data_IF_584076429604
#
_entry.id   IF_584076429604
#
_cell.length_a   1.000
_cell.length_b   1.000
_cell.length_c   1.000
_cell.angle_alpha   90.00
_cell.angle_beta   90.00
_cell.angle_gamma   90.00
#
_symmetry.space_group_name_H-M   'P 1'
#
loop_
_entity.id
_entity.type
_entity.pdbx_description
1 polymer ?
#
# COMPACT_ATOMS: atom_id res chain seq x y z
N UNK A 1 -11.53 8.17 17.70
CA UNK A 1 -11.45 7.50 16.48
C UNK A 1 -11.54 6.19 16.68
N UNK A 2 -12.80 5.41 16.14
CA UNK A 2 -13.26 4.62 16.05
C UNK A 2 -12.78 3.47 15.43
N UNK A 3 -11.84 2.17 16.02
CA UNK A 3 -10.93 1.27 15.25
C UNK A 3 -12.02 0.46 14.62
N UNK A 4 -11.75 0.05 13.28
CA UNK A 4 -11.88 -0.91 12.57
C UNK A 4 -12.15 -1.77 13.39
N UNK A 5 -12.62 -3.12 13.10
CA UNK A 5 -12.78 -4.38 13.70
C UNK A 5 -11.99 -4.96 12.66
N UNK A 6 -11.41 -5.79 13.17
CA UNK A 6 -10.40 -7.50 12.12
C UNK A 6 -11.29 -7.93 11.54
N UNK A 7 -12.98 -8.09 11.70
CA UNK A 7 -13.92 -8.77 11.06
C UNK A 7 -13.96 -7.83 9.85
N UNK A 8 -14.08 -6.55 9.98
CA UNK A 8 -14.33 -5.80 8.71
C UNK A 8 -13.08 -5.65 7.40
N UNK A 9 -12.07 -6.35 7.92
CA UNK A 9 -10.89 -5.89 6.80
C UNK A 9 -10.61 -7.72 6.78
N UNK A 10 -10.86 -8.65 7.54
CA UNK A 10 -10.44 -9.92 7.48
C UNK A 10 -11.16 -10.29 5.86
N UNK A 11 -12.02 -10.10 5.53
CA UNK A 11 -12.32 -10.44 3.82
C UNK A 11 -11.80 -10.09 2.82
N UNK A 12 -10.88 -9.31 3.10
CA UNK A 12 -9.89 -8.82 2.00
C UNK A 12 -8.64 -9.53 1.93
N UNK A 13 -8.09 -10.37 3.00
CA UNK A 13 -7.04 -11.04 2.85
C UNK A 13 -7.26 -12.45 2.33
N UNK A 14 -5.90 -12.34 1.43
CA UNK A 14 -5.52 -13.69 0.14
C UNK A 14 -6.72 -13.58 -0.72
N UNK A 15 -7.14 -12.02 -1.12
CA UNK A 15 -8.15 -11.92 -2.21
C UNK A 15 -6.21 -11.07 -3.19
N UNK A 16 -6.73 -11.63 -4.25
CA UNK A 16 -5.83 -11.74 -5.50
C UNK A 16 -5.92 -10.33 -6.04
N UNK A 17 -5.39 -9.36 -6.38
CA UNK A 17 -5.66 -8.27 -7.64
C UNK A 17 -4.88 -8.82 -8.75
N UNK A 18 -5.80 -8.86 -9.82
CA UNK A 18 -4.97 -9.25 -11.19
C UNK A 18 -4.31 -8.10 -11.85
N UNK A 19 -2.93 -8.03 -12.62
CA UNK A 19 -2.61 -7.10 -13.54
C UNK A 19 -3.59 -6.17 -14.17
N UNK A 20 -4.49 -5.86 -14.03
CA UNK A 20 -5.02 -4.81 -15.13
C UNK A 20 -4.34 -3.43 -15.45
N UNK A 21 -4.21 -3.57 -16.88
CA UNK A 21 -3.27 -2.06 -17.22
C UNK A 21 -2.96 -1.05 -17.08
N UNK A 22 -3.99 -0.55 -15.80
CA UNK A 22 -4.57 0.98 -15.49
C UNK A 22 -4.57 0.31 -13.95
N UNK A 23 -4.45 -0.25 -13.32
CA UNK A 23 -4.73 0.16 -12.00
C UNK A 23 -3.81 0.84 -11.25
N UNK A 24 -3.71 1.85 -10.50
CA UNK A 24 -2.61 2.89 -9.89
C UNK A 24 -1.55 2.06 -8.84
N UNK A 25 -2.46 1.03 -7.78
CA UNK A 25 -1.37 0.23 -7.75
C UNK A 25 -0.25 -0.47 -8.63
N UNK A 26 -0.66 -1.00 -9.35
CA UNK A 26 0.26 -1.56 -10.72
C UNK A 26 1.23 -0.29 -11.42
N UNK A 27 0.62 0.93 -11.00
CA UNK A 27 1.55 1.95 -12.26
C UNK A 27 2.50 2.05 -11.14
N UNK A 28 2.55 1.85 -9.59
CA UNK A 28 3.29 2.49 -8.40
C UNK A 28 4.40 1.37 -8.08
N UNK A 29 4.31 -0.02 -8.55
CA UNK A 29 4.91 -0.96 -8.59
C UNK A 29 6.14 -0.83 -9.98
N UNK A 30 5.31 -0.32 -10.73
CA UNK A 30 6.29 -0.52 -12.47
C UNK A 30 6.84 1.01 -12.33
N UNK A 31 7.05 2.09 -11.55
CA UNK A 31 7.29 3.31 -11.43
C UNK A 31 8.27 3.33 -9.96
N UNK A 32 7.92 2.74 -9.11
CA UNK A 32 7.92 2.92 -7.42
C UNK A 32 7.67 4.08 -7.39
N UNK A 33 7.15 5.37 -7.99
CA UNK A 33 6.47 6.53 -7.28
C UNK A 33 5.24 6.71 -6.96
N UNK A 34 5.21 7.50 -5.67
CA UNK A 34 3.69 6.97 -4.90
C UNK A 34 2.61 7.81 -5.29
N UNK A 35 1.57 7.61 -5.34
CA UNK A 35 0.49 8.18 -6.35
C UNK A 35 -0.47 8.74 -4.83
N UNK A 36 -0.57 10.08 -4.96
CA UNK A 36 -1.77 11.16 -3.97
C UNK A 36 -2.69 11.35 -4.72
N UNK A 37 -3.88 11.01 -5.04
CA UNK A 37 -5.16 11.67 -4.93
C UNK A 37 -5.91 12.37 -4.34
N UNK A 38 -5.77 13.10 -4.03
CA UNK A 38 -6.55 14.19 -2.84
C UNK A 38 -8.19 14.11 -3.49
N UNK A 39 -7.98 13.62 -4.56
CA UNK A 39 -9.79 13.54 -4.88
C UNK A 39 -9.81 12.32 -6.11
N UNK A 40 -10.58 11.55 -5.90
CA UNK A 40 -11.25 10.82 -6.98
C UNK A 40 -12.01 11.73 -8.19
N UNK A 41 -11.74 11.28 -9.26
CA UNK A 41 -12.25 12.30 -10.62
C UNK A 41 -12.72 10.85 -11.31
N UNK A 42 -13.95 11.38 -12.20
CA UNK A 42 -14.23 10.72 -13.14
C UNK A 42 -13.79 9.96 -14.19
N UNK A 43 -12.05 10.84 -14.59
CA UNK A 43 -11.32 9.83 -15.10
C UNK A 43 -10.54 9.19 -14.19
N UNK A 44 -9.73 8.67 -13.30
CA UNK A 44 -9.61 8.06 -12.25
C UNK A 44 -10.12 7.01 -11.46
N UNK A 45 -11.35 7.29 -11.11
CA UNK A 45 -12.19 6.53 -10.17
C UNK A 45 -12.35 4.58 -10.92
N UNK A 46 -12.27 4.71 -11.59
CA UNK A 46 -12.14 3.27 -12.12
C UNK A 46 -10.32 2.84 -12.33
N UNK A 47 -9.74 3.80 -12.45
CA UNK A 47 -8.50 3.18 -11.92
C UNK A 47 -7.97 2.54 -10.56
N UNK A 48 -8.74 3.01 -9.45
CA UNK A 48 -8.50 2.35 -8.42
C UNK A 48 -9.52 1.45 -8.01
N UNK A 49 -8.43 0.33 -7.41
CA UNK A 49 -9.43 -0.76 -6.78
C UNK A 49 -9.88 -0.85 -5.63
N UNK A 50 -11.19 -0.77 -5.13
CA UNK A 50 -11.82 -0.95 -3.76
C UNK A 50 -12.01 -2.22 -3.74
N UNK A 51 -11.54 -2.78 -2.27
CA UNK A 51 -12.04 -4.46 -2.22
C UNK A 51 -13.33 -4.18 -1.62
N UNK A 52 -14.07 -3.27 -1.02
CA UNK A 52 -15.38 -2.84 -0.33
C UNK A 52 -16.14 -2.84 -2.18
N UNK A 53 -16.66 -3.65 -2.45
CA UNK A 53 -16.95 -3.71 -3.76
C UNK A 53 -18.63 -3.12 -3.67
N UNK A 54 -19.89 -2.74 -2.90
CA UNK A 54 -20.66 -2.39 -2.58
C UNK A 54 -20.26 -0.76 -2.38
N UNK A 55 -19.59 -0.63 -1.19
CA UNK A 55 -19.41 1.21 -1.68
C UNK A 55 -18.43 1.73 -2.60
N UNK A 56 -17.69 0.71 -3.39
CA UNK A 56 -17.14 1.46 -4.91
C UNK A 56 -18.38 1.09 -5.71
N UNK A 57 -19.44 0.93 -5.79
CA UNK A 57 -20.16 1.22 -6.60
C UNK A 57 -21.04 2.53 -6.33
N UNK A 58 -21.44 2.69 -5.08
CA UNK A 58 -22.25 4.01 -4.85
C UNK A 58 -20.94 4.66 -5.14
N UNK A 59 -20.18 4.90 -4.38
CA UNK A 59 -18.95 5.98 -4.94
C UNK A 59 -19.00 6.45 -6.44
N UNK A 60 -18.27 5.70 -7.24
CA UNK A 60 -18.24 5.40 -8.69
C UNK A 60 -19.78 6.24 -8.94
N UNK A 61 -20.89 6.03 -8.73
CA UNK A 61 -21.89 6.85 -9.05
C UNK A 61 -21.94 8.17 -9.08
N UNK A 62 -21.39 8.30 -7.71
CA UNK A 62 -21.66 9.90 -6.76
C UNK A 62 -20.20 10.78 -7.17
N UNK A 63 -19.38 10.00 -8.07
CA UNK A 63 -18.08 10.55 -8.91
C UNK A 63 -18.81 10.90 -10.25
N UNK A 64 -19.53 9.82 -10.92
CA UNK A 64 -20.07 10.49 -12.07
C UNK A 64 -21.43 11.53 -12.25
N UNK A 65 -21.96 12.02 -11.25
CA UNK A 65 -23.26 12.11 -11.04
C UNK A 65 -22.68 14.02 -10.89
N UNK A 66 -21.41 14.02 -10.20
CA UNK A 66 -21.02 15.53 -9.65
C UNK A 66 -20.15 15.78 -10.64
N UNK A 67 -20.47 17.42 -10.56
CA UNK A 67 -19.19 18.38 -10.94
C UNK A 67 -18.47 18.73 -10.28
N UNK A 68 -17.57 18.48 -9.22
CA UNK A 68 -16.71 18.91 -8.47
C UNK A 68 -16.55 18.76 -6.90
N UNK A 69 -17.82 17.67 -6.72
CA UNK A 69 -17.20 17.30 -5.27
C UNK A 69 -16.67 15.97 -5.09
N UNK A 70 -15.96 16.47 -3.59
CA UNK A 70 -15.03 15.43 -3.20
C UNK A 70 -15.56 13.91 -2.48
N UNK A 71 -15.33 12.73 -2.97
CA UNK A 71 -16.26 11.95 -2.28
C UNK A 71 -15.10 10.72 -1.89
N UNK A 72 -13.86 10.78 -2.05
CA UNK A 72 -13.14 9.57 -1.77
C UNK A 72 -11.50 10.71 -2.50
N UNK A 73 -10.76 9.92 -1.77
CA UNK A 73 -9.34 10.58 -1.63
C UNK A 73 -8.42 8.51 -1.96
N UNK A 74 -7.45 8.69 -2.64
CA UNK A 74 -6.55 7.63 -2.65
C UNK A 74 -4.68 7.51 -2.74
N UNK A 75 -4.41 7.22 -1.92
CA UNK A 75 -2.95 7.05 -1.71
C UNK A 75 -2.33 5.94 -1.50
N UNK A 76 -1.16 5.76 -2.24
CA UNK A 76 -0.49 4.55 -2.40
C UNK A 76 1.12 4.69 -2.67
N UNK A 77 1.73 4.50 -1.42
CA UNK A 77 2.57 4.64 -1.32
C UNK A 77 3.68 3.18 -1.70
N UNK A 78 4.84 3.03 -2.50
CA UNK A 78 5.52 1.70 -2.78
C UNK A 78 6.43 1.47 -1.32
N UNK A 79 5.81 0.02 -1.36
CA UNK A 79 6.93 -0.46 -0.23
C UNK A 79 7.93 -0.94 -0.85
N UNK A 80 9.05 -0.73 -0.37
CA UNK A 80 10.61 -1.24 -1.17
C UNK A 80 11.44 -1.40 -0.63
N UNK A 81 12.15 -2.22 -0.87
CA UNK A 81 13.21 -2.91 -0.19
C UNK A 81 14.38 -2.37 -0.22
N UNK A 82 15.51 -2.67 0.46
CA UNK A 82 17.09 -2.31 0.86
C UNK A 82 17.31 -1.56 -0.85
N UNK A 83 17.55 -2.72 -1.56
CA UNK A 83 17.66 -2.77 -2.61
C UNK A 83 16.98 -1.76 -4.05
N UNK A 84 16.15 -0.74 -3.60
CA UNK A 84 15.10 0.22 -4.08
C UNK A 84 13.84 -0.99 -5.00
N UNK A 85 14.15 -2.31 -4.69
CA UNK A 85 12.99 -3.22 -5.47
C UNK A 85 11.95 -3.13 -4.52
N UNK A 86 10.53 -3.06 -5.68
CA UNK A 86 9.31 -3.13 -4.98
C UNK A 86 8.99 -4.06 -4.54
N UNK A 87 8.69 -4.30 -3.43
CA UNK A 87 8.12 -5.32 -2.87
C UNK A 87 6.86 -5.92 -2.75
N UNK A 88 6.32 -4.88 -2.62
CA UNK A 88 4.04 -3.89 -2.56
C UNK A 88 3.96 -2.15 -2.31
N UNK A 89 2.95 -2.41 -1.99
CA UNK A 89 2.50 -1.06 -1.99
C UNK A 89 1.62 -0.84 -1.16
N UNK A 90 1.54 0.21 -0.49
CA UNK A 90 0.09 0.32 0.94
C UNK A 90 -1.15 1.49 0.11
N UNK A 91 -2.03 0.05 -0.10
CA UNK A 91 -3.10 1.06 -1.04
C UNK A 91 -4.02 1.55 0.39
N UNK A 92 -4.35 3.33 0.83
CA UNK A 92 -4.91 3.79 1.17
C UNK A 92 -6.11 4.87 0.90
N UNK A 93 -7.36 4.53 1.13
CA UNK A 93 -8.68 5.14 0.38
C UNK A 93 -9.59 6.13 1.98
N UNK A 94 -9.77 7.13 1.40
CA UNK A 94 -11.15 7.18 2.50
C UNK A 94 -12.42 6.97 1.41
N UNK A 95 -13.35 6.26 1.71
CA UNK A 95 -14.54 5.74 1.27
C UNK A 95 -15.26 6.48 2.45
N UNK A 96 -15.95 7.72 1.72
CA UNK A 96 -17.13 8.05 3.12
C UNK A 96 -18.51 8.85 1.73
N UNK A 97 -19.68 8.48 2.32
CA UNK A 97 -20.60 8.36 1.61
C UNK A 97 -21.14 9.84 1.45
N UNK A 98 -20.52 10.51 2.97
CA UNK A 98 -20.78 12.08 3.54
C UNK A 98 -19.89 13.14 2.84
N UNK A 99 -20.48 13.99 2.43
CA UNK A 99 -19.93 15.26 1.85
C UNK A 99 -18.52 16.12 2.45
N UNK A 100 -18.02 15.38 3.87
CA UNK A 100 -17.48 15.79 5.03
C UNK A 100 -15.83 15.54 4.38
N UNK A 101 -14.79 16.31 3.83
CA UNK A 101 -13.76 16.48 3.36
C UNK A 101 -12.65 15.20 3.59
N UNK A 102 -13.15 14.44 2.01
CA UNK A 102 -12.06 13.37 1.77
C UNK A 102 -10.87 13.69 1.25
N UNK A 103 -9.99 14.90 1.59
CA UNK A 103 -8.15 15.02 1.29
C UNK A 103 -7.37 14.38 1.94
N UNK A 104 -6.59 13.93 1.87
CA UNK A 104 -5.26 13.74 3.25
C UNK A 104 -5.12 14.97 3.48
N UNK A 105 -4.77 15.42 4.61
CA UNK A 105 -3.83 16.52 5.15
C UNK A 105 -2.48 16.10 4.52
N UNK A 106 -1.56 16.97 4.68
CA UNK A 106 -0.49 17.10 3.92
C UNK A 106 0.33 16.12 5.11
N UNK A 107 0.38 16.21 6.25
CA UNK A 107 1.21 15.47 7.26
C UNK A 107 0.67 13.51 7.17
N UNK A 108 -0.38 13.57 6.34
CA UNK A 108 -0.92 11.98 6.47
C UNK A 108 -0.04 11.50 5.45
N UNK A 109 -0.16 12.28 4.46
CA UNK A 109 0.89 11.32 2.76
C UNK A 109 2.46 11.43 3.97
N UNK A 110 3.42 11.77 4.56
CA UNK A 110 4.08 11.67 5.30
C UNK A 110 4.07 10.44 6.44
N UNK A 111 2.76 10.66 7.08
CA UNK A 111 2.82 9.51 7.83
C UNK A 111 2.58 7.90 7.42
N UNK A 112 2.16 7.68 5.92
CA UNK A 112 1.53 6.80 5.28
C UNK A 112 2.82 6.31 4.70
N UNK A 113 3.42 7.22 4.08
CA UNK A 113 5.24 7.10 3.42
C UNK A 113 6.04 6.62 4.62
N UNK A 114 6.19 7.06 6.00
CA UNK A 114 6.65 6.51 7.11
C UNK A 114 6.43 5.55 7.33
N UNK A 115 5.12 5.09 7.49
CA UNK A 115 4.57 3.24 7.64
C UNK A 115 5.45 2.56 6.48
N UNK A 116 5.05 2.81 5.26
CA UNK A 116 5.78 1.56 3.89
C UNK A 116 7.28 1.63 4.03
N UNK A 117 7.79 3.03 4.45
CA UNK A 117 9.11 2.74 5.09
C UNK A 117 9.86 2.01 5.93
N UNK A 118 8.79 1.83 7.51
CA UNK A 118 8.96 0.75 8.41
C UNK A 118 8.55 -0.47 7.89
N UNK A 119 7.57 -0.99 7.30
CA UNK A 119 7.62 -2.24 6.74
C UNK A 119 8.19 -2.16 5.60
N UNK A 120 9.08 -1.54 4.93
CA UNK A 120 10.66 -2.21 3.86
C UNK A 120 11.17 -2.77 5.01
N UNK A 121 11.66 -1.86 6.16
CA UNK A 121 12.66 -2.18 6.42
C UNK A 121 12.52 -3.23 7.84
N UNK A 122 11.29 -3.70 8.29
CA UNK A 122 11.08 -4.77 8.71
C UNK A 122 11.28 -6.27 7.50
N UNK A 123 10.83 -5.87 6.47
CA UNK A 123 10.60 -6.69 5.04
C UNK A 123 12.30 -7.10 5.28
N UNK A 124 12.86 -6.16 5.17
CA UNK A 124 14.29 -6.41 4.47
C UNK A 124 14.83 -7.38 6.36
N UNK A 125 14.44 -7.20 7.12
CA UNK A 125 15.37 -7.62 8.52
C UNK A 125 15.13 -9.17 8.65
N UNK A 126 13.41 -9.44 8.68
CA UNK A 126 13.03 -10.93 8.48
C UNK A 126 13.97 -11.34 7.42
N UNK A 127 13.91 -10.94 5.85
CA UNK A 127 14.23 -11.90 4.80
C UNK A 127 16.48 -12.24 5.24
N UNK A 128 16.46 -10.96 5.65
CA UNK A 128 18.24 -11.27 6.30
C UNK A 128 17.91 -12.22 6.91
N UNK A 129 17.28 -12.65 8.20
CA UNK A 129 17.60 -13.75 9.15
C UNK A 129 16.72 -14.61 8.69
N UNK A 130 16.69 -15.27 7.43
CA UNK A 130 16.18 -16.33 6.85
C UNK A 130 16.88 -16.46 6.08
N UNK A 131 17.71 -15.88 5.24
CA UNK A 131 18.44 -16.04 4.19
C UNK A 131 19.92 -16.58 5.31
N UNK A 132 20.32 -16.05 6.65
CA UNK A 132 21.42 -16.32 7.08
C UNK A 132 20.67 -18.29 8.05
N UNK A 133 19.47 -17.88 7.93
CA UNK A 133 19.10 -19.28 9.17
C UNK A 133 19.70 -20.81 7.76
N UNK A 134 18.87 -20.20 6.31
CA UNK A 134 19.10 -21.30 5.34
C UNK A 134 20.66 -21.57 5.15
N UNK A 135 21.61 -20.42 5.12
CA UNK A 135 23.18 -20.66 4.98
C UNK A 135 24.07 -21.34 5.79
N UNK A 136 23.26 -21.27 7.45
CA UNK A 136 23.84 -22.04 8.25
C UNK A 136 23.29 -23.16 8.64
N UNK A 137 22.24 -23.18 7.59
CA UNK A 137 21.55 -24.84 8.07
C UNK A 137 22.27 -26.00 6.32
N UNK A 138 22.24 -25.03 5.55
CA UNK A 138 22.98 -25.43 4.76
C UNK A 138 24.66 -25.79 4.24
N UNK A 139 25.09 -25.88 5.32
CA UNK A 139 26.42 -25.83 6.03
C UNK A 139 27.71 -24.96 5.11
N UNK A 140 27.01 -23.83 4.67
CA UNK A 140 27.69 -22.76 3.92
C UNK A 140 28.33 -21.74 4.60
N UNK A 141 28.26 -21.94 6.02
CA UNK A 141 29.24 -20.71 6.60
C UNK A 141 29.87 -21.65 7.75
N UNK A 142 31.27 -21.43 7.56
CA UNK A 142 32.14 -21.71 8.81
C UNK A 142 32.23 -21.00 9.37
N UNK A 143 31.45 -21.16 10.87
CA UNK A 143 31.00 -20.11 11.96
C UNK A 143 32.37 -18.79 12.22
N UNK A 144 33.47 -19.46 11.83
CA UNK A 144 34.55 -18.61 11.92
C UNK A 144 34.45 -17.19 11.76
N UNK A 145 34.02 -16.84 10.60
CA UNK A 145 34.06 -15.85 9.52
C UNK A 145 32.91 -14.33 10.01
N UNK A 146 32.19 -14.47 11.25
CA UNK A 146 31.49 -13.36 11.54
C UNK A 146 31.90 -12.40 12.49
N UNK A 147 33.53 -12.73 13.51
CA UNK A 147 33.80 -11.85 13.78
C UNK A 147 34.72 -10.19 13.13
N UNK A 148 34.18 -10.17 11.96
CA UNK A 148 34.72 -9.32 11.32
C UNK A 148 33.54 -8.03 11.01
N UNK A 149 32.08 -8.65 11.04
CA UNK A 149 31.13 -7.12 11.15
C UNK A 149 30.83 -6.61 12.36
N UNK A 150 31.82 -5.88 12.66
CA UNK A 150 31.31 -4.75 13.39
C UNK A 150 30.16 -3.84 12.68
N UNK A 151 29.12 -3.13 13.84
CA UNK A 151 28.38 -2.43 13.47
C UNK A 151 28.45 -1.28 13.77
#
# INVERSE_FOLDING_TARGET
MTTVSESETRHMIGLQLHSYRTSLSFRVIRTGEAICLNQLTKENVDDVHFWDKEKAKIIRIEIRRSNNRRFASYLVPSVTKASRKIIGDLGVYTLRASNTLPGFADHEFDFYQGVATRLSQAYCLISACRLFARTVQSGTVDILSFSRLSF
#
